data_IF_964737775041
#
_entry.id   IF_964737775041
#
_cell.length_a   1.000
_cell.length_b   1.000
_cell.length_c   1.000
_cell.angle_alpha   90.00
_cell.angle_beta   90.00
_cell.angle_gamma   90.00
#
_symmetry.space_group_name_H-M   'P 1'
#
loop_
_entity.id
_entity.type
_entity.pdbx_description
1 polymer ?
#
# COMPACT_ATOMS: atom_id res chain seq x y z
N UNK A 1 14.47 41.96 82.62
CA UNK A 1 13.56 41.22 82.34
C UNK A 1 14.71 40.04 82.60
N UNK A 2 14.87 38.50 82.95
CA UNK A 2 14.26 37.58 83.93
C UNK A 2 13.35 36.46 83.21
N UNK A 3 13.54 35.40 83.28
CA UNK A 3 14.40 34.61 83.87
C UNK A 3 14.27 33.12 83.75
N UNK A 4 15.57 32.56 83.70
CA UNK A 4 15.41 30.99 84.53
C UNK A 4 14.73 30.18 83.31
N UNK A 5 15.51 28.63 83.26
CA UNK A 5 16.59 27.84 84.08
C UNK A 5 16.75 26.59 83.19
N UNK A 6 17.14 25.59 83.70
CA UNK A 6 18.06 24.55 83.29
C UNK A 6 17.57 23.30 84.40
N UNK A 7 17.11 21.91 84.69
CA UNK A 7 18.70 20.93 84.25
C UNK A 7 18.54 20.19 82.90
N UNK A 8 19.04 19.26 82.72
CA UNK A 8 19.69 17.61 83.60
C UNK A 8 20.66 17.34 82.42
N UNK A 9 22.23 17.24 82.40
CA UNK A 9 22.77 16.51 82.60
C UNK A 9 22.41 15.16 82.81
N UNK A 10 23.60 14.04 81.97
CA UNK A 10 24.94 13.21 82.55
C UNK A 10 25.66 13.11 81.44
N UNK A 11 26.73 11.89 81.85
CA UNK A 11 28.03 12.27 81.09
C UNK A 11 28.33 10.69 80.65
N UNK A 12 28.45 10.96 79.33
CA UNK A 12 30.03 9.70 79.40
C UNK A 12 30.96 10.03 78.59
N UNK A 13 32.38 9.35 78.61
CA UNK A 13 33.78 10.03 77.68
C UNK A 13 33.98 8.18 76.99
N UNK A 14 34.34 8.76 76.25
CA UNK A 14 35.87 8.12 76.08
C UNK A 14 36.42 8.66 74.69
N UNK A 15 37.65 8.98 74.43
CA UNK A 15 38.48 9.33 73.32
C UNK A 15 38.99 8.36 72.49
N UNK A 16 39.40 8.41 71.10
CA UNK A 16 40.49 7.80 70.50
C UNK A 16 40.52 8.86 69.12
N UNK A 17 42.09 8.96 68.80
CA UNK A 17 42.13 9.73 67.84
C UNK A 17 43.23 8.93 66.30
N UNK A 18 43.62 9.29 65.21
CA UNK A 18 43.87 8.85 64.21
C UNK A 18 43.54 7.14 63.58
N UNK A 19 43.39 6.79 62.34
CA UNK A 19 44.47 7.62 61.43
C UNK A 19 44.09 7.40 60.30
N UNK A 20 44.93 7.97 58.60
CA UNK A 20 44.69 8.01 57.36
C UNK A 20 44.87 6.64 56.91
N UNK A 21 43.54 5.96 56.16
CA UNK A 21 44.72 4.88 55.17
C UNK A 21 43.30 5.14 53.93
N UNK A 22 44.44 5.54 52.77
CA UNK A 22 43.80 5.46 51.15
C UNK A 22 43.98 3.45 51.19
N UNK A 23 42.69 3.03 50.32
CA UNK A 23 43.24 1.92 49.43
C UNK A 23 42.05 1.62 48.69
N UNK A 24 43.16 1.05 46.85
CA UNK A 24 42.43 1.40 46.21
C UNK A 24 41.46 0.08 46.03
N UNK A 25 40.51 0.11 44.86
CA UNK A 25 39.49 -0.95 44.74
C UNK A 25 39.24 -0.99 43.12
N UNK A 26 39.12 -2.09 42.78
CA UNK A 26 39.47 -2.54 41.45
C UNK A 26 38.91 -2.17 40.31
N UNK A 27 39.14 -2.36 39.17
CA UNK A 27 38.30 -2.29 37.79
C UNK A 27 37.50 -3.25 37.88
N UNK A 28 36.09 -2.59 37.12
CA UNK A 28 35.12 -3.29 36.83
C UNK A 28 35.22 -2.81 35.18
N UNK A 29 34.78 -4.08 34.26
CA UNK A 29 34.58 -3.44 33.04
C UNK A 29 33.29 -2.80 33.03
N UNK A 30 32.69 -2.29 31.73
CA UNK A 30 31.49 -2.00 31.54
C UNK A 30 31.42 -3.02 30.59
N UNK A 31 29.81 -3.62 30.92
CA UNK A 31 29.30 -4.08 29.96
C UNK A 31 28.10 -3.76 29.10
N UNK A 32 28.49 -3.63 27.89
CA UNK A 32 27.75 -3.37 26.23
C UNK A 32 26.39 -3.49 26.16
N UNK A 33 25.33 -2.42 25.46
CA UNK A 33 24.35 -3.08 26.66
C UNK A 33 23.20 -4.34 25.04
N UNK A 34 23.75 -5.28 24.86
CA UNK A 34 22.93 -6.47 24.22
C UNK A 34 21.84 -6.28 24.50
N UNK A 35 20.60 -5.83 25.30
CA UNK A 35 19.23 -6.09 25.91
C UNK A 35 18.51 -4.89 24.60
N UNK A 36 19.32 -3.87 24.19
CA UNK A 36 18.71 -3.30 23.25
C UNK A 36 18.32 -3.66 21.78
N UNK A 37 19.13 -4.03 21.28
CA UNK A 37 19.64 -4.75 20.06
C UNK A 37 18.54 -6.02 20.19
N UNK A 38 18.28 -6.81 20.87
CA UNK A 38 17.86 -7.86 21.00
C UNK A 38 16.51 -7.69 20.56
N UNK A 39 15.54 -7.18 22.01
CA UNK A 39 14.27 -6.28 21.79
C UNK A 39 13.62 -5.88 20.47
N UNK A 40 14.76 -5.00 20.05
CA UNK A 40 14.60 -4.16 18.18
C UNK A 40 14.07 -5.85 17.50
N UNK A 41 14.93 -6.09 17.33
CA UNK A 41 15.49 -7.49 16.78
C UNK A 41 14.28 -8.30 16.46
N UNK A 42 13.22 -8.71 17.45
CA UNK A 42 12.15 -9.38 17.79
C UNK A 42 10.60 -8.61 17.44
N UNK A 43 11.01 -7.44 17.19
CA UNK A 43 10.48 -6.45 16.46
C UNK A 43 10.07 -6.36 14.83
N UNK A 44 11.63 -6.32 15.06
CA UNK A 44 11.71 -6.02 13.30
C UNK A 44 12.23 -7.34 12.69
N UNK A 45 10.87 -7.80 12.13
CA UNK A 45 11.11 -9.32 12.07
C UNK A 45 10.35 -9.55 10.24
N UNK A 46 11.31 -10.36 9.48
CA UNK A 46 10.70 -10.94 8.45
C UNK A 46 10.83 -12.30 8.10
N UNK A 47 10.09 -12.76 8.60
CA UNK A 47 9.09 -14.36 8.82
C UNK A 47 9.30 -15.12 7.04
N UNK A 48 9.66 -16.52 6.79
CA UNK A 48 9.10 -16.67 5.66
C UNK A 48 9.08 -17.85 5.71
N UNK A 49 7.83 -18.23 4.88
CA UNK A 49 7.33 -19.18 5.23
C UNK A 49 6.90 -19.79 3.61
N UNK A 50 6.51 -21.68 3.13
CA UNK A 50 5.63 -21.41 2.26
C UNK A 50 4.09 -21.24 2.25
N UNK A 51 3.56 -20.71 0.98
CA UNK A 51 2.51 -20.22 0.98
C UNK A 51 1.52 -21.51 0.61
N UNK A 52 1.93 -22.03 -0.72
CA UNK A 52 0.66 -23.35 -0.90
C UNK A 52 1.65 -23.32 -2.63
N UNK A 53 1.27 -24.13 -3.74
CA UNK A 53 1.90 -24.44 -4.39
C UNK A 53 0.98 -24.05 -5.76
N UNK A 54 1.26 -23.76 -7.09
CA UNK A 54 0.39 -23.62 -8.30
C UNK A 54 0.53 -24.73 -8.93
N UNK A 55 -0.14 -24.61 -9.78
CA UNK A 55 -0.74 -25.81 -10.38
C UNK A 55 0.13 -26.89 -10.96
N UNK A 56 1.05 -25.96 -11.28
CA UNK A 56 2.43 -26.57 -12.06
C UNK A 56 3.18 -27.29 -11.27
N UNK A 57 2.73 -27.07 -9.87
CA UNK A 57 3.47 -27.54 -8.60
C UNK A 57 4.95 -26.46 -8.19
N UNK A 58 4.78 -25.27 -8.46
CA UNK A 58 6.05 -24.30 -8.06
C UNK A 58 5.15 -23.76 -6.56
N UNK A 59 6.50 -23.74 -5.96
CA UNK A 59 6.19 -23.42 -4.71
C UNK A 59 6.25 -21.87 -4.87
N UNK A 60 4.96 -21.57 -4.15
CA UNK A 60 4.62 -19.72 -3.61
C UNK A 60 5.47 -19.37 -2.31
N UNK A 61 6.18 -18.41 -1.83
CA UNK A 61 6.97 -18.34 -0.75
C UNK A 61 5.71 -16.92 -0.26
N UNK A 62 5.57 -17.08 1.21
CA UNK A 62 4.86 -16.01 2.17
C UNK A 62 6.30 -15.51 3.15
N UNK A 63 6.22 -13.77 2.96
CA UNK A 63 7.13 -12.98 3.41
C UNK A 63 6.02 -12.10 4.43
N UNK A 64 5.98 -12.82 6.33
CA UNK A 64 5.48 -11.84 7.04
C UNK A 64 6.18 -10.71 7.68
N UNK A 65 6.11 -9.37 7.61
CA UNK A 65 6.91 -8.12 7.63
C UNK A 65 6.17 -7.44 9.50
N UNK A 66 6.95 -7.60 10.25
CA UNK A 66 6.54 -6.71 11.50
C UNK A 66 7.40 -5.56 11.56
N UNK A 67 6.69 -4.64 12.21
CA UNK A 67 7.56 -3.29 12.79
C UNK A 67 7.19 -3.00 14.46
N UNK A 68 8.14 -1.96 14.48
CA UNK A 68 8.35 -1.44 15.84
C UNK A 68 7.19 -1.47 16.74
N UNK A 69 5.43 -1.23 16.25
CA UNK A 69 4.47 -1.45 17.15
C UNK A 69 3.55 -2.47 16.44
N UNK A 70 3.88 -3.72 15.91
CA UNK A 70 3.24 -4.50 16.23
C UNK A 70 2.20 -4.30 14.89
N UNK A 71 2.21 -3.85 13.99
CA UNK A 71 1.75 -3.91 12.86
C UNK A 71 2.32 -5.01 11.89
N UNK A 72 1.36 -5.81 11.12
CA UNK A 72 2.31 -6.90 10.73
C UNK A 72 1.28 -7.03 9.12
N UNK A 73 2.21 -7.39 8.25
CA UNK A 73 2.01 -6.73 6.37
C UNK A 73 2.25 -8.50 6.23
N UNK A 74 1.67 -9.11 5.42
CA UNK A 74 2.10 -10.88 4.60
C UNK A 74 1.70 -10.20 2.86
N UNK A 75 3.26 -10.85 2.41
CA UNK A 75 3.25 -10.32 0.56
C UNK A 75 3.63 -12.03 0.07
N UNK A 76 3.40 -12.16 -0.78
CA UNK A 76 3.07 -13.58 -1.66
C UNK A 76 4.46 -12.89 -2.70
N UNK A 77 4.92 -14.32 -3.45
CA UNK A 77 5.56 -14.11 -4.50
C UNK A 77 5.01 -14.06 -5.51
N UNK A 78 3.70 -14.84 -5.68
CA UNK A 78 2.68 -15.19 -6.72
C UNK A 78 2.32 -13.32 -7.07
N UNK A 79 2.37 -12.71 -8.15
CA UNK A 79 1.56 -11.40 -8.49
C UNK A 79 2.17 -10.08 -7.02
N UNK A 80 3.44 -10.28 -6.12
CA UNK A 80 3.85 -10.08 -5.25
C UNK A 80 2.76 -9.38 -4.27
N UNK A 81 1.62 -10.03 -4.36
CA UNK A 81 0.49 -10.04 -3.68
C UNK A 81 0.98 -9.76 -2.01
N UNK A 82 0.02 -8.12 -1.59
CA UNK A 82 0.07 -8.06 0.01
C UNK A 82 -1.32 -8.67 0.27
N UNK A 83 -1.33 -9.63 0.89
CA UNK A 83 -2.77 -10.64 1.42
C UNK A 83 -3.02 -10.34 2.72
N UNK A 84 -2.45 -10.04 3.95
CA UNK A 84 -2.58 -9.52 4.95
C UNK A 84 -2.18 -7.93 5.16
N UNK A 85 -2.62 -7.20 6.13
CA UNK A 85 -2.04 -5.89 6.66
C UNK A 85 -2.99 -5.63 7.73
N UNK A 86 -2.59 -5.79 8.95
CA UNK A 86 -2.78 -5.84 10.24
C UNK A 86 -2.45 -4.84 11.12
N UNK A 87 -3.61 -3.79 11.18
CA UNK A 87 -3.52 -2.65 11.87
C UNK A 87 -4.49 -2.45 13.29
N UNK A 88 -3.64 -1.83 13.90
CA UNK A 88 -4.52 -1.52 15.04
C UNK A 88 -5.94 -0.70 15.30
N UNK A 89 -6.80 -0.85 16.17
CA UNK A 89 -8.37 -0.24 16.13
C UNK A 89 -7.49 0.59 17.54
N UNK A 90 -8.81 1.67 18.10
CA UNK A 90 -9.01 2.42 18.86
C UNK A 90 -8.66 1.59 20.25
N UNK A 91 -8.61 0.39 20.34
CA UNK A 91 -8.80 -0.37 21.56
C UNK A 91 -7.10 -0.61 21.70
N UNK A 92 -6.56 -0.65 20.59
CA UNK A 92 -5.26 -1.43 20.23
C UNK A 92 -5.45 -2.55 19.20
N UNK A 93 -6.50 -3.03 19.07
CA UNK A 93 -6.90 -4.83 18.52
C UNK A 93 -6.03 -4.82 17.15
N UNK A 94 -5.55 -5.76 16.79
CA UNK A 94 -4.59 -5.78 15.08
C UNK A 94 -5.42 -7.00 14.56
N UNK A 95 -6.73 -6.33 13.61
CA UNK A 95 -7.59 -7.07 12.92
C UNK A 95 -6.73 -6.37 11.00
N UNK A 96 -6.69 -7.32 10.13
CA UNK A 96 -6.70 -6.90 8.79
C UNK A 96 -7.15 -6.25 7.97
N UNK A 97 -6.81 -5.27 7.15
CA UNK A 97 -8.13 -4.46 6.79
C UNK A 97 -7.52 -4.42 5.25
N UNK A 98 -6.97 -5.60 4.84
CA UNK A 98 -6.85 -5.46 3.15
C UNK A 98 -7.95 -7.27 3.02
N UNK A 99 -8.32 -7.59 2.21
CA UNK A 99 -8.88 -8.31 0.91
C UNK A 99 -8.38 -9.27 0.46
N UNK A 100 -8.38 -10.63 0.29
CA UNK A 100 -7.42 -11.66 -0.24
C UNK A 100 -8.03 -13.03 0.33
N UNK A 101 -7.36 -14.08 -0.18
CA UNK A 101 -7.78 -14.94 0.06
C UNK A 101 -6.46 -16.51 1.04
N UNK A 102 -7.32 -17.05 1.95
CA UNK A 102 -6.22 -18.02 1.90
C UNK A 102 -5.07 -18.86 1.91
N UNK A 103 -5.26 -19.12 0.43
CA UNK A 103 -4.85 -20.05 -0.45
C UNK A 103 -4.19 -19.68 -1.95
N UNK A 104 -3.85 -20.52 -2.82
CA UNK A 104 -2.63 -20.26 -4.09
C UNK A 104 -3.88 -20.59 -5.02
N UNK A 105 -5.06 -21.49 -4.39
CA UNK A 105 -5.66 -21.92 -5.98
C UNK A 105 -6.65 -20.55 -6.16
N UNK A 106 -7.29 -19.87 -4.96
CA UNK A 106 -7.94 -19.01 -5.56
C UNK A 106 -7.27 -17.66 -6.13
N UNK A 107 -6.30 -17.44 -5.61
CA UNK A 107 -5.37 -16.21 -6.94
C UNK A 107 -5.03 -16.71 -7.88
N UNK A 108 -4.86 -17.95 -8.40
CA UNK A 108 -4.90 -18.61 -10.17
C UNK A 108 -6.30 -18.61 -10.63
N UNK A 109 -7.26 -18.91 -10.09
CA UNK A 109 -8.95 -18.33 -10.49
C UNK A 109 -9.15 -16.85 -10.87
N UNK A 110 -9.67 -16.70 -11.35
CA UNK A 110 -10.10 -15.06 -11.75
C UNK A 110 -10.34 -14.38 -10.81
N UNK A 111 -10.21 -13.54 -10.26
CA UNK A 111 -10.00 -12.65 -9.40
C UNK A 111 -9.72 -11.34 -9.67
N UNK A 112 -10.43 -10.09 -8.59
CA UNK A 112 -10.31 -8.71 -9.38
C UNK A 112 -8.86 -8.06 -8.44
N UNK A 113 -8.20 -8.52 -9.16
CA UNK A 113 -6.84 -8.32 -8.72
C UNK A 113 -6.30 -7.96 -7.11
N UNK A 114 -6.63 -8.81 -6.23
CA UNK A 114 -6.88 -8.51 -4.97
C UNK A 114 -5.23 -8.90 -4.57
N UNK A 115 -4.95 -7.56 -3.91
CA UNK A 115 -3.57 -7.43 -3.15
C UNK A 115 -2.60 -7.26 -4.32
N UNK A 116 -2.37 -7.14 -5.12
CA UNK A 116 -1.32 -7.38 -6.49
C UNK A 116 -0.78 -5.98 -6.89
N UNK A 117 0.73 -6.67 -7.25
CA UNK A 117 1.12 -5.54 -8.18
C UNK A 117 0.63 -5.55 -9.41
N UNK A 118 0.07 -4.27 -10.02
CA UNK A 118 -0.51 -4.27 -11.43
C UNK A 118 0.91 -3.76 -12.25
N UNK A 119 0.73 -4.35 -13.69
CA UNK A 119 1.70 -4.00 -14.68
C UNK A 119 1.74 -5.00 -15.99
N UNK A 120 2.51 -4.94 -17.25
CA UNK A 120 3.23 -3.17 -17.52
C UNK A 120 2.41 -2.42 -17.45
N UNK A 121 0.91 -2.09 -17.50
CA UNK A 121 0.39 -0.90 -17.59
C UNK A 121 -1.10 -1.21 -16.79
N UNK A 122 -0.79 -0.43 -15.42
CA UNK A 122 -2.20 -0.07 -14.98
C UNK A 122 -3.24 0.44 -15.40
N UNK A 123 -4.65 -0.33 -15.07
CA UNK A 123 -5.96 0.15 -15.25
C UNK A 123 -6.15 0.32 -17.16
N UNK A 124 -6.60 0.73 -17.83
CA UNK A 124 -7.10 0.45 -19.34
C UNK A 124 -6.34 1.13 -20.32
N UNK A 125 -6.04 0.19 -21.21
CA UNK A 125 -6.00 0.56 -22.94
C UNK A 125 -7.15 0.78 -24.08
N UNK A 126 -7.47 1.34 -24.73
CA UNK A 126 -8.47 1.31 -25.84
C UNK A 126 -8.21 0.43 -26.41
N UNK A 127 -9.13 -0.72 -26.89
CA UNK A 127 -9.11 -1.13 -27.94
C UNK A 127 -8.09 -2.38 -28.08
N UNK A 128 -7.29 -2.16 -26.80
CA UNK A 128 -6.35 -2.72 -26.72
C UNK A 128 -4.49 -2.83 -27.53
N UNK A 129 -4.80 -1.09 -27.49
CA UNK A 129 -4.28 -0.52 -29.33
C UNK A 129 -3.21 0.56 -28.47
N UNK A 130 -2.04 0.23 -28.74
CA UNK A 130 -1.22 1.89 -28.95
C UNK A 130 -0.34 1.87 -29.92
N UNK A 131 0.18 3.56 -29.95
CA UNK A 131 0.96 3.33 -30.98
C UNK A 131 2.08 4.43 -30.05
N UNK A 132 3.51 3.45 -30.29
CA UNK A 132 4.80 3.69 -29.90
C UNK A 132 6.41 3.98 -30.90
N UNK A 133 6.76 5.22 -31.12
CA UNK A 133 8.01 5.45 -32.25
C UNK A 133 7.33 5.33 -33.75
N UNK A 134 5.68 5.27 -33.61
CA UNK A 134 5.14 5.14 -35.38
C UNK A 134 4.51 3.57 -35.18
N UNK A 135 4.87 2.64 -34.47
CA UNK A 135 4.25 1.50 -34.72
C UNK A 135 3.40 1.36 -34.10
N UNK A 136 2.60 0.44 -34.69
CA UNK A 136 0.74 0.12 -33.64
C UNK A 136 1.33 -1.19 -32.70
N UNK A 137 0.87 -0.96 -31.65
CA UNK A 137 0.98 -2.36 -30.65
C UNK A 137 0.22 -2.84 -30.30
N UNK A 138 -0.64 -4.27 -30.25
CA UNK A 138 -1.54 -5.03 -30.04
C UNK A 138 -1.58 -5.90 -29.13
N UNK A 139 -2.50 -5.77 -28.12
CA UNK A 139 -2.49 -6.41 -26.84
C UNK A 139 -3.69 -7.74 -26.89
N UNK A 140 -3.61 -8.11 -25.64
CA UNK A 140 -4.47 -8.60 -25.08
C UNK A 140 -6.14 -8.16 -25.23
N UNK A 141 -7.45 -8.09 -25.60
CA UNK A 141 -8.58 -7.18 -25.13
C UNK A 141 -8.97 -8.12 -24.07
N UNK A 142 -8.65 -7.96 -22.83
CA UNK A 142 -9.02 -9.05 -21.14
C UNK A 142 -10.17 -7.95 -20.51
N UNK A 143 -10.90 -6.92 -21.55
CA UNK A 143 -11.67 -6.46 -21.07
C UNK A 143 -12.70 -6.00 -21.69
N UNK A 144 -13.28 -6.76 -22.19
CA UNK A 144 -14.47 -6.33 -22.99
C UNK A 144 -13.76 -6.11 -23.97
N UNK A 145 -13.83 -5.00 -25.14
CA UNK A 145 -13.21 -4.56 -26.36
C UNK A 145 -11.50 -3.72 -25.85
N UNK A 146 -11.22 -4.06 -24.64
CA UNK A 146 -10.11 -2.87 -24.06
C UNK A 146 -9.33 -4.10 -23.41
N UNK A 147 -7.84 -3.72 -23.25
CA UNK A 147 -6.93 -3.99 -22.60
C UNK A 147 -6.84 -3.65 -20.98
N UNK A 148 -6.49 -4.42 -20.52
CA UNK A 148 -6.55 -3.87 -18.71
C UNK A 148 -5.70 -4.52 -17.78
N UNK A 149 -4.97 -3.91 -16.35
CA UNK A 149 -4.09 -4.44 -15.82
C UNK A 149 -2.72 -4.76 -16.24
N UNK A 150 -2.16 -4.86 -17.83
CA UNK A 150 -1.28 -5.41 -18.48
C UNK A 150 -1.74 -6.75 -18.99
N UNK A 151 -2.71 -7.55 -19.04
CA UNK A 151 -3.15 -8.64 -19.78
C UNK A 151 -3.64 -10.00 -19.33
N UNK A 152 -3.92 -10.74 -20.02
CA UNK A 152 -4.19 -11.92 -19.46
C UNK A 152 -3.21 -12.40 -18.38
N UNK A 153 -2.07 -12.41 -18.48
CA UNK A 153 -0.82 -12.93 -17.44
C UNK A 153 -0.39 -11.91 -16.83
N UNK A 154 -0.98 -10.64 -16.68
CA UNK A 154 -0.15 -9.28 -15.75
C UNK A 154 0.39 -9.90 -14.45
N UNK A 155 1.44 -8.70 -14.40
CA UNK A 155 2.20 -8.97 -13.01
C UNK A 155 1.25 -9.12 -11.98
N UNK A 156 0.19 -9.56 -11.88
CA UNK A 156 -0.54 -10.19 -10.59
C UNK A 156 -0.44 -11.61 -10.41
N UNK A 157 0.14 -12.08 -11.91
CA UNK A 157 -0.34 -13.53 -12.00
C UNK A 157 1.30 -14.28 -12.26
N UNK A 158 2.11 -13.53 -12.27
CA UNK A 158 3.87 -13.59 -12.56
C UNK A 158 3.89 -14.00 -11.27
N UNK A 159 5.27 -15.37 -10.96
CA UNK A 159 6.47 -15.30 -9.70
C UNK A 159 7.03 -14.47 -9.59
N UNK A 160 7.46 -13.48 -8.93
CA UNK A 160 8.00 -12.34 -8.39
C UNK A 160 9.73 -13.10 -7.45
N UNK A 161 10.58 -12.98 -7.89
CA UNK A 161 11.60 -13.50 -6.80
C UNK A 161 12.01 -12.27 -5.54
N UNK A 162 11.67 -12.59 -4.58
CA UNK A 162 11.80 -11.96 -3.16
C UNK A 162 13.22 -12.21 -2.18
N UNK A 163 13.33 -11.03 -1.90
CA UNK A 163 14.61 -11.20 -1.02
C UNK A 163 14.36 -9.81 0.26
N UNK A 164 14.85 -9.99 1.23
CA UNK A 164 14.24 -10.18 2.72
C UNK A 164 15.88 -8.18 2.24
N UNK A 165 15.77 -7.09 2.88
CA UNK A 165 16.65 -6.16 2.50
C UNK A 165 16.77 -6.24 4.27
N UNK A 166 18.19 -6.02 4.57
CA UNK A 166 18.13 -5.86 5.83
C UNK A 166 18.68 -4.51 6.15
N UNK A 167 17.46 -3.87 7.11
CA UNK A 167 17.60 -2.32 7.79
C UNK A 167 17.29 -2.40 9.63
N UNK A 168 18.05 -1.36 9.89
CA UNK A 168 17.85 -1.10 11.44
C UNK A 168 16.00 -0.86 11.66
N UNK A 169 15.70 -0.47 11.51
CA UNK A 169 14.28 0.72 11.60
C UNK A 169 13.17 -0.11 11.42
N UNK A 170 13.16 -0.85 10.22
CA UNK A 170 12.15 -0.69 8.82
C UNK A 170 12.31 -2.39 8.59
N UNK A 171 10.72 -2.66 8.10
CA UNK A 171 10.90 -4.64 7.60
C UNK A 171 10.86 -4.32 5.92
N UNK A 172 11.77 -4.50 5.28
CA UNK A 172 11.88 -4.52 3.85
C UNK A 172 11.93 -5.40 3.05
N UNK A 173 11.44 -5.57 1.95
CA UNK A 173 11.29 -7.05 0.86
C UNK A 173 11.27 -6.01 -0.12
N UNK A 174 12.15 -6.45 -0.92
CA UNK A 174 12.75 -6.39 -2.49
C UNK A 174 11.85 -7.97 -3.07
N UNK A 175 11.22 -7.26 -4.24
CA UNK A 175 10.97 -7.78 -5.62
C UNK A 175 10.74 -7.57 -6.92
N UNK A 176 11.79 -8.43 -7.56
CA UNK A 176 12.40 -8.49 -8.59
C UNK A 176 11.69 -9.17 -9.79
N UNK A 177 11.46 -8.91 -10.87
CA UNK A 177 11.09 -9.31 -12.12
C UNK A 177 11.83 -8.95 -13.30
N UNK A 178 11.79 -10.02 -14.53
CA UNK A 178 12.03 -9.23 -15.52
C UNK A 178 10.98 -10.12 -16.66
N UNK A 179 10.12 -8.99 -16.85
CA UNK A 179 9.33 -8.86 -18.23
C UNK A 179 9.77 -8.84 -19.66
N UNK A 180 9.48 -9.58 -20.31
CA UNK A 180 10.71 -10.01 -22.06
C UNK A 180 9.80 -8.92 -22.71
N UNK A 181 10.63 -8.94 -23.50
CA UNK A 181 10.31 -8.15 -24.61
C UNK A 181 9.28 -9.00 -25.88
N UNK A 182 8.08 -8.47 -26.30
CA UNK A 182 6.79 -8.90 -26.60
C UNK A 182 5.79 -9.66 -25.61
N UNK A 183 5.98 -9.58 -24.19
CA UNK A 183 5.38 -10.24 -23.14
C UNK A 183 3.90 -9.54 -22.77
N UNK A 184 2.39 -9.98 -23.04
CA UNK A 184 1.67 -9.28 -23.39
C UNK A 184 1.48 -8.36 -24.79
N UNK A 185 2.22 -8.04 -25.37
CA UNK A 185 2.23 -7.69 -26.40
C UNK A 185 3.36 -6.82 -26.43
N UNK A 186 4.16 -6.46 -25.21
CA UNK A 186 4.50 -4.98 -24.59
C UNK A 186 6.32 -5.01 -25.09
N UNK A 187 6.82 -3.72 -26.12
CA UNK A 187 8.14 -4.00 -26.66
C UNK A 187 8.82 -3.98 -25.31
N UNK A 188 9.96 -4.51 -25.61
CA UNK A 188 11.02 -3.95 -24.70
C UNK A 188 11.55 -4.88 -23.37
N UNK A 189 12.44 -5.76 -23.03
CA UNK A 189 12.62 -6.28 -21.61
C UNK A 189 12.67 -5.26 -20.67
N UNK A 190 11.53 -5.55 -19.62
CA UNK A 190 12.11 -4.57 -18.45
C UNK A 190 11.72 -5.05 -17.65
N UNK A 191 13.36 -5.07 -16.93
CA UNK A 191 13.81 -5.42 -15.44
C UNK A 191 13.03 -4.22 -14.19
N UNK A 192 11.92 -5.19 -13.60
CA UNK A 192 11.61 -4.27 -12.32
C UNK A 192 11.69 -4.56 -11.08
N UNK A 193 12.50 -3.52 -10.21
CA UNK A 193 12.22 -3.71 -8.86
C UNK A 193 11.04 -3.29 -8.09
N UNK A 194 10.49 -3.91 -7.05
CA UNK A 194 9.11 -2.95 -6.17
C UNK A 194 10.25 -3.52 -4.75
N UNK A 195 10.24 -2.25 -4.62
CA UNK A 195 10.24 -2.66 -2.63
C UNK A 195 9.00 -2.31 -1.61
N UNK A 196 8.88 -3.26 -1.28
CA UNK A 196 7.99 -2.80 0.03
C UNK A 196 8.62 -2.56 1.52
N UNK A 197 8.46 -1.73 1.93
CA UNK A 197 8.68 -1.47 3.59
C UNK A 197 7.26 -1.05 4.37
N UNK A 198 7.43 -1.44 5.09
CA UNK A 198 7.06 -1.67 6.36
C UNK A 198 7.78 -1.11 7.77
N UNK A 199 6.67 0.76 7.89
CA UNK A 199 7.99 1.66 8.85
C UNK A 199 7.53 1.19 10.02
N UNK A 200 8.99 2.18 10.62
CA UNK A 200 8.56 2.00 12.36
C UNK A 200 7.45 3.31 12.71
N UNK A 201 7.10 3.94 11.69
CA UNK A 201 5.70 4.81 11.79
C UNK A 201 4.43 4.71 11.30
N UNK A 202 4.19 3.23 11.46
CA UNK A 202 3.26 2.36 10.58
C UNK A 202 2.81 3.02 9.76
N UNK A 203 3.46 2.81 8.43
CA UNK A 203 3.21 2.97 7.14
C UNK A 203 3.91 2.19 6.41
N UNK A 204 3.00 1.35 5.01
CA UNK A 204 3.26 0.70 4.33
C UNK A 204 4.14 1.47 2.77
N UNK A 205 4.59 1.64 2.32
CA UNK A 205 5.46 2.12 1.30
C UNK A 205 5.62 0.96 0.32
N UNK A 206 5.52 1.77 -0.74
CA UNK A 206 5.73 1.10 -2.09
C UNK A 206 6.56 1.45 -3.06
N UNK A 207 7.42 1.29 -3.27
CA UNK A 207 8.32 2.05 -4.00
C UNK A 207 9.02 1.29 -5.53
N UNK A 208 8.40 1.76 -6.81
CA UNK A 208 8.46 0.96 -7.64
C UNK A 208 10.08 1.69 -8.79
N UNK A 209 10.60 0.85 -8.82
CA UNK A 209 11.77 1.42 -10.12
C UNK A 209 11.72 0.26 -11.36
N UNK A 210 12.10 1.02 -12.61
CA UNK A 210 12.07 -0.27 -13.77
C UNK A 210 12.90 0.73 -14.92
N UNK A 211 13.79 -0.39 -15.54
CA UNK A 211 14.58 0.08 -16.78
C UNK A 211 14.42 -1.17 -18.08
N UNK A 212 14.11 -0.32 -18.82
CA UNK A 212 14.45 -1.31 -19.82
C UNK A 212 15.26 -1.50 -21.27
N UNK A 213 15.62 -1.76 -22.57
CA UNK A 213 16.39 -1.94 -23.35
C UNK A 213 15.97 -1.30 -24.70
N UNK A 214 14.72 -1.32 -24.52
CA UNK A 214 13.88 -0.88 -25.39
C UNK A 214 12.55 0.14 -25.56
N UNK A 215 12.19 1.21 -26.11
CA UNK A 215 11.14 2.36 -25.94
C UNK A 215 9.90 1.42 -25.61
N UNK A 216 9.51 1.53 -24.50
CA UNK A 216 7.95 1.09 -23.67
C UNK A 216 6.95 1.76 -23.32
N UNK A 217 5.79 1.77 -22.70
CA UNK A 217 4.94 2.01 -22.15
C UNK A 217 5.00 1.53 -20.43
N UNK A 218 4.97 1.92 -19.52
CA UNK A 218 5.03 1.77 -17.83
C UNK A 218 4.12 2.20 -17.42
N UNK A 219 2.63 1.59 -16.38
CA UNK A 219 2.30 2.56 -15.23
C UNK A 219 2.02 1.33 -14.13
N UNK A 220 2.91 1.10 -13.43
CA UNK A 220 2.59 0.41 -12.21
C UNK A 220 1.95 0.52 -11.16
N UNK A 221 0.96 0.06 -10.09
CA UNK A 221 0.62 0.08 -8.96
C UNK A 221 0.27 -1.01 -8.35
N UNK A 222 -0.37 -1.07 -7.23
CA UNK A 222 -1.01 -1.60 -5.83
C UNK A 222 -2.58 -1.97 -5.88
N UNK A 223 -2.78 -2.99 -6.23
CA UNK A 223 -4.20 -2.73 -5.85
C UNK A 223 -5.10 -3.55 -4.50
N UNK A 224 -4.47 -2.61 -3.96
CA UNK A 224 -4.82 -3.59 -2.15
C UNK A 224 -6.56 -2.97 -2.47
N UNK A 225 -7.73 -3.77 -1.57
CA UNK A 225 -8.82 -3.54 -1.46
C UNK A 225 -9.17 -3.03 -0.04
N UNK A 226 -9.09 -2.14 0.24
CA UNK A 226 -9.10 -1.45 2.27
C UNK A 226 -10.29 -1.69 2.41
N UNK A 227 -10.77 -2.11 3.79
CA UNK A 227 -11.97 -1.97 4.61
C UNK A 227 -11.15 -1.54 6.03
N UNK A 228 -11.34 -0.34 6.43
CA UNK A 228 -10.27 -0.33 7.86
C UNK A 228 -11.42 -0.44 9.28
N UNK A 229 -12.81 -1.10 8.93
CA UNK A 229 -13.59 -1.43 10.37
C UNK A 229 -12.45 -3.02 10.43
N UNK A 230 -12.09 -3.50 9.52
CA UNK A 230 -11.15 -5.20 10.38
C UNK A 230 -12.32 -6.38 9.97
N UNK A 231 -14.01 -6.01 9.65
CA UNK A 231 -14.80 -7.06 9.48
C UNK A 231 -15.44 -6.59 7.83
N UNK A 232 -14.76 -7.97 7.08
CA UNK A 232 -15.07 -7.65 5.95
C UNK A 232 -16.75 -8.21 5.31
N UNK A 233 -17.35 -8.51 6.48
CA UNK A 233 -18.68 -8.90 6.50
C UNK A 233 -19.86 -7.46 6.69
N UNK A 234 -19.17 -6.35 6.39
CA UNK A 234 -19.74 -4.90 6.66
C UNK A 234 -19.22 -4.29 5.13
N UNK A 235 -19.78 -3.53 4.70
CA UNK A 235 -19.87 -2.26 3.43
C UNK A 235 -18.81 -1.36 4.04
N UNK A 236 -18.45 -1.10 2.69
CA UNK A 236 -17.57 0.16 3.02
C UNK A 236 -18.07 2.05 2.79
N UNK A 237 -19.69 1.62 2.59
CA UNK A 237 -20.19 3.12 2.74
C UNK A 237 -19.87 3.78 3.67
N UNK A 238 -19.86 3.48 5.16
CA UNK A 238 -19.80 4.19 6.21
C UNK A 238 -18.41 5.16 6.32
N UNK A 239 -17.26 4.82 5.27
CA UNK A 239 -16.14 5.72 5.81
C UNK A 239 -16.18 6.64 5.43
N UNK A 240 -15.65 7.64 5.83
CA UNK A 240 -15.15 9.15 5.50
C UNK A 240 -13.93 9.12 4.63
N UNK A 241 -14.16 9.35 2.86
CA UNK A 241 -12.75 10.15 2.26
C UNK A 241 -12.60 11.25 2.23
N UNK A 242 -11.48 11.79 1.87
CA UNK A 242 -10.78 12.77 1.14
C UNK A 242 -9.47 12.71 0.44
N UNK A 243 -9.91 13.04 -1.18
CA UNK A 243 -8.62 12.86 -2.28
C UNK A 243 -8.47 14.32 -2.46
N UNK A 244 -7.28 14.60 -2.85
CA UNK A 244 -6.98 16.04 -2.62
C UNK A 244 -6.18 16.18 -4.23
N UNK A 245 -7.63 16.65 -4.94
CA UNK A 245 -7.81 16.70 -6.24
C UNK A 245 -8.96 17.39 -7.04
N UNK A 246 -9.01 18.46 -7.35
CA UNK A 246 -9.94 19.41 -7.80
C UNK A 246 -10.86 18.86 -9.33
N UNK A 247 -10.37 17.77 -9.85
CA UNK A 247 -10.54 17.42 -11.16
C UNK A 247 -10.30 15.68 -11.04
N UNK A 248 -11.00 15.11 -11.49
CA UNK A 248 -11.47 13.45 -12.05
C UNK A 248 -11.43 13.33 -13.94
N UNK A 249 -11.31 12.48 -14.26
CA UNK A 249 -11.80 11.74 -15.46
C UNK A 249 -12.50 11.22 -15.52
N UNK A 250 -13.73 11.68 -16.79
CA UNK A 250 -14.52 11.16 -17.07
C UNK A 250 -14.27 9.95 -18.34
N UNK A 251 -15.49 9.01 -18.00
CA UNK A 251 -15.22 7.76 -18.83
C UNK A 251 -16.54 7.67 -19.27
N UNK A 252 -15.76 6.78 -21.12
CA UNK A 252 -17.00 6.54 -22.05
C UNK A 252 -17.97 5.11 -21.65
N UNK A 253 -18.79 4.80 -22.07
CA UNK A 253 -19.29 3.46 -22.03
C UNK A 253 -18.66 1.84 -21.83
N UNK A 254 -16.89 1.90 -21.93
CA UNK A 254 -16.14 0.76 -22.08
C UNK A 254 -15.09 1.49 -21.06
N UNK A 255 -15.44 2.05 -20.14
CA UNK A 255 -14.46 2.83 -18.92
C UNK A 255 -13.27 3.73 -19.33
N UNK A 256 -13.01 3.12 -20.80
CA UNK A 256 -12.26 4.27 -21.22
C UNK A 256 -12.30 5.86 -21.16
N UNK A 257 -11.13 7.00 -20.58
CA UNK A 257 -11.69 8.18 -20.38
C UNK A 257 -11.50 9.18 -22.02
N UNK A 258 -12.41 9.81 -21.31
CA UNK A 258 -13.10 10.82 -22.99
C UNK A 258 -12.09 11.78 -23.14
N UNK A 259 -11.01 11.93 -22.79
CA UNK A 259 -9.79 13.21 -22.64
C UNK A 259 -10.49 13.85 -21.81
N UNK A 260 -11.73 14.21 -21.39
CA UNK A 260 -12.24 15.16 -20.61
C UNK A 260 -10.88 15.36 -19.31
N UNK A 261 -10.47 16.34 -18.82
CA UNK A 261 -10.65 16.57 -17.69
C UNK A 261 -11.23 17.34 -16.94
N UNK A 262 -12.21 17.07 -16.03
CA UNK A 262 -13.56 17.57 -15.27
C UNK A 262 -13.25 18.13 -14.16
N UNK A 263 -13.62 18.99 -13.54
CA UNK A 263 -13.35 19.63 -12.58
C UNK A 263 -14.70 18.90 -11.37
N UNK A 264 -14.65 18.16 -10.21
CA UNK A 264 -15.49 17.76 -9.23
C UNK A 264 -16.21 18.70 -8.59
N UNK A 265 -15.90 20.18 -8.50
CA UNK A 265 -16.67 21.18 -7.49
C UNK A 265 -18.23 20.86 -7.99
N UNK A 266 -19.07 20.79 -7.22
CA UNK A 266 -20.75 20.62 -7.75
C UNK A 266 -20.93 19.38 -8.01
N UNK A 267 -20.12 18.14 -8.17
CA UNK A 267 -20.17 16.90 -8.61
C UNK A 267 -20.44 15.84 -7.67
N UNK A 268 -21.27 14.69 -7.63
CA UNK A 268 -21.26 13.32 -6.83
C UNK A 268 -19.69 12.86 -6.97
N UNK A 269 -18.62 13.48 -7.73
CA UNK A 269 -16.63 13.38 -7.66
C UNK A 269 -16.10 14.19 -6.38
N UNK A 270 -17.19 15.22 -5.91
CA UNK A 270 -16.29 16.06 -5.15
C UNK A 270 -15.73 15.37 -3.83
N UNK A 271 -14.98 14.92 -3.27
CA UNK A 271 -14.13 14.59 -2.47
C UNK A 271 -12.87 15.27 -1.85
N UNK A 272 -12.81 16.74 -2.52
CA UNK A 272 -12.01 17.51 -1.62
C UNK A 272 -12.22 17.66 0.12
N UNK A 273 -13.26 17.55 0.58
CA UNK A 273 -13.64 17.65 2.12
C UNK A 273 -13.86 16.30 2.12
N UNK A 274 -13.75 15.84 3.60
CA UNK A 274 -14.45 14.64 4.41
C UNK A 274 -15.83 14.67 3.73
N UNK A 275 -16.22 13.25 2.84
CA UNK A 275 -17.18 13.01 2.30
C UNK A 275 -17.65 11.64 2.71
N UNK A 276 -18.57 10.72 3.39
CA UNK A 276 -18.77 9.59 3.34
C UNK A 276 -18.92 8.61 1.79
N UNK A 277 -18.56 7.72 1.77
CA UNK A 277 -18.79 7.07 0.13
C UNK A 277 -19.56 6.78 0.05
N UNK A 278 -20.64 6.11 0.45
CA UNK A 278 -22.27 5.81 0.39
C UNK A 278 -23.00 7.32 0.56
N UNK A 279 -22.79 8.49 0.51
CA UNK A 279 -23.57 9.81 0.64
C UNK A 279 -24.24 10.17 -0.69
N UNK A 280 -23.68 9.82 -1.74
CA UNK A 280 -23.81 10.46 -3.01
C UNK A 280 -23.59 9.02 -4.16
N UNK A 281 -22.95 7.79 -3.53
CA UNK A 281 -22.49 7.04 -4.88
C UNK A 281 -23.74 6.38 -5.82
N UNK A 282 -24.90 6.61 -5.37
CA UNK A 282 -26.20 6.34 -5.73
C UNK A 282 -26.81 7.21 -6.35
N UNK A 283 -26.39 7.95 -6.74
CA UNK A 283 -27.03 9.55 -7.37
C UNK A 283 -27.06 9.56 -8.67
N UNK A 284 -28.66 10.17 -9.00
CA UNK A 284 -28.59 9.72 -10.87
C UNK A 284 -27.49 10.79 -11.23
N UNK A 285 -26.53 10.10 -12.05
CA UNK A 285 -25.29 11.02 -12.84
C UNK A 285 -25.15 9.95 -13.45
N UNK A 286 -24.45 9.74 -14.52
CA UNK A 286 -23.97 9.36 -15.93
C UNK A 286 -22.85 8.32 -15.27
N UNK A 287 -21.68 9.13 -14.91
CA UNK A 287 -20.36 8.74 -14.42
C UNK A 287 -20.39 7.54 -13.39
N UNK A 288 -21.62 7.64 -12.56
CA UNK A 288 -22.11 6.78 -11.23
C UNK A 288 -22.40 5.61 -11.95
N UNK A 289 -23.60 5.72 -13.42
CA UNK A 289 -23.85 4.47 -13.61
C UNK A 289 -23.09 3.71 -14.49
N UNK A 290 -21.71 4.35 -15.10
CA UNK A 290 -21.18 3.73 -15.65
C UNK A 290 -19.86 3.02 -15.14
N UNK A 291 -19.49 3.48 -13.85
CA UNK A 291 -18.69 3.11 -12.92
C UNK A 291 -19.21 2.52 -11.71
N UNK A 292 -20.99 2.18 -12.23
CA UNK A 292 -21.48 1.64 -10.79
C UNK A 292 -20.83 1.84 -9.65
N UNK A 293 -21.04 3.22 -9.37
CA UNK A 293 -20.54 3.50 -8.27
C UNK A 293 -19.08 4.36 -8.46
N UNK A 294 -18.44 4.91 -7.90
CA UNK A 294 -16.71 5.55 -8.29
C UNK A 294 -16.18 3.92 -8.92
N UNK A 295 -15.72 4.09 -10.20
CA UNK A 295 -14.68 3.34 -10.92
C UNK A 295 -14.05 4.60 -11.53
N UNK A 296 -12.96 5.47 -10.99
CA UNK A 296 -13.01 6.65 -12.05
C UNK A 296 -11.77 7.08 -11.36
N UNK A 297 -10.79 7.64 -12.33
CA UNK A 297 -9.35 8.40 -11.84
C UNK A 297 -9.55 9.58 -11.62
N UNK A 298 -8.72 10.49 -10.48
CA UNK A 298 -8.82 11.26 -10.06
C UNK A 298 -7.40 11.84 -10.00
N UNK A 299 -7.66 13.43 -10.81
CA UNK A 299 -6.54 14.29 -11.15
C UNK A 299 -5.56 14.94 -9.65
N UNK A 300 -4.53 14.07 -8.79
CA UNK A 300 -3.66 14.78 -7.59
C UNK A 300 -3.30 16.40 -7.86
N UNK A 301 -3.84 17.14 -6.91
CA UNK A 301 -3.36 18.13 -7.36
C UNK A 301 -2.27 18.46 -6.36
N UNK A 302 -0.78 19.09 -7.23
CA UNK A 302 0.77 19.50 -6.20
C UNK A 302 1.36 19.55 -7.72
N UNK A 303 2.47 19.69 -7.25
CA UNK A 303 3.81 19.36 -7.97
C UNK A 303 4.07 18.43 -9.05
N UNK A 304 4.53 18.38 -9.98
CA UNK A 304 4.58 17.18 -10.66
C UNK A 304 5.60 16.35 -10.17
N UNK A 305 6.02 14.64 -9.74
CA UNK A 305 6.93 14.19 -9.49
C UNK A 305 7.16 14.69 -8.13
N UNK A 306 6.71 15.20 -7.24
CA UNK A 306 6.60 15.48 -5.63
C UNK A 306 5.76 14.54 -4.55
N UNK A 307 5.99 13.79 -3.68
CA UNK A 307 5.39 12.91 -2.82
C UNK A 307 4.44 14.31 -2.42
N UNK A 308 2.94 14.14 -2.58
CA UNK A 308 1.89 14.70 -2.24
C UNK A 308 0.78 14.10 -1.39
N UNK A 309 0.44 14.64 -0.30
CA UNK A 309 -1.04 14.23 0.10
C UNK A 309 -1.57 13.91 -1.02
N UNK A 310 -2.38 12.50 -1.33
CA UNK A 310 -3.08 12.48 -2.33
C UNK A 310 -4.37 12.13 -1.99
N UNK A 311 -4.84 11.00 -0.86
CA UNK A 311 -5.99 10.77 -0.20
C UNK A 311 -5.59 10.29 1.40
N UNK A 312 -7.04 10.28 1.77
CA UNK A 312 -6.80 10.05 3.11
C UNK A 312 -9.11 9.13 3.39
N UNK A 313 -8.51 8.47 4.51
CA UNK A 313 -9.89 7.53 4.54
C UNK A 313 -10.22 7.02 5.81
N UNK A 314 -11.31 6.98 6.40
CA UNK A 314 -11.62 6.73 8.15
C UNK A 314 -12.68 6.12 7.90
N UNK A 315 -12.61 5.38 9.07
CA UNK A 315 -13.46 4.69 9.85
C UNK A 315 -13.56 4.76 11.14
N UNK A 316 -14.76 5.33 11.52
CA UNK A 316 -15.19 6.22 12.68
C UNK A 316 -15.82 4.59 13.71
N UNK A 317 -15.88 3.65 13.59
CA UNK A 317 -16.24 1.96 14.84
C UNK A 317 -15.12 2.01 15.10
N UNK A 318 -14.16 1.80 14.27
CA UNK A 318 -12.57 1.34 14.54
C UNK A 318 -11.63 2.11 15.35
N UNK A 319 -12.25 3.57 14.58
CA UNK A 319 -11.34 4.39 15.23
C UNK A 319 -9.94 4.74 13.72
N UNK A 320 -9.90 3.77 13.10
CA UNK A 320 -8.55 3.28 11.98
C UNK A 320 -9.16 4.98 11.27
N UNK A 321 -7.97 5.67 11.12
CA UNK A 321 -7.86 6.30 9.46
C UNK A 321 -6.05 5.93 8.89
N UNK A 322 -6.34 6.20 7.82
CA UNK A 322 -5.06 5.84 6.54
C UNK A 322 -5.15 7.14 5.94
N UNK A 323 -3.60 7.64 5.53
CA UNK A 323 -3.43 8.69 4.81
C UNK A 323 -2.83 8.06 3.45
N UNK A 324 -2.71 8.44 2.46
CA UNK A 324 -1.87 7.90 1.08
C UNK A 324 -1.03 9.13 0.82
N UNK A 325 -0.22 9.17 0.56
CA UNK A 325 0.71 9.85 -0.42
C UNK A 325 1.30 9.17 -1.41
N UNK A 326 1.52 9.70 -2.35
CA UNK A 326 2.13 9.20 -3.50
C UNK A 326 3.54 10.66 -4.41
N UNK A 327 4.30 10.36 -5.46
CA UNK A 327 4.36 11.21 -6.35
C UNK A 327 3.81 10.99 -7.65
N UNK A 328 3.10 10.50 -7.79
CA UNK A 328 2.69 9.77 -9.40
C UNK A 328 0.83 11.08 -9.51
N UNK A 329 0.57 11.43 -10.58
CA UNK A 329 0.28 12.27 -11.09
C UNK A 329 -2.00 12.14 -10.72
N UNK A 330 -2.07 10.63 -10.57
CA UNK A 330 -3.02 10.33 -10.57
C UNK A 330 -3.81 9.55 -9.28
N UNK A 331 -4.83 8.85 -9.20
CA UNK A 331 -5.30 7.88 -8.32
C UNK A 331 -6.51 7.02 -8.78
N UNK A 332 -6.67 5.91 -8.79
CA UNK A 332 -7.67 5.54 -8.94
C UNK A 332 -8.60 5.23 -7.50
N UNK A 333 -9.84 5.96 -7.85
CA UNK A 333 -10.62 5.29 -6.55
C UNK A 333 -11.93 4.54 -7.12
N UNK A 334 -12.34 3.15 -6.78
CA UNK A 334 -12.87 2.33 -6.53
C UNK A 334 -13.31 1.61 -5.90
N UNK A 335 -14.60 1.03 -5.78
CA UNK A 335 -15.35 0.65 -4.65
C UNK A 335 -16.26 -0.76 -4.58
N UNK A 336 -15.24 -1.06 -4.93
CA UNK A 336 -16.06 -2.81 -5.13
C UNK A 336 -17.17 -3.39 -5.68
N UNK A 337 -17.05 -2.15 -6.64
CA UNK A 337 -18.11 -2.26 -7.53
C UNK A 337 -18.75 -3.72 -8.01
N UNK A 338 -18.04 -4.84 -8.75
CA UNK A 338 -17.93 -5.38 -8.66
C UNK A 338 -18.03 -7.18 -8.17
N UNK A 339 -17.42 -6.74 -6.91
CA UNK A 339 -17.85 -7.96 -5.82
C UNK A 339 -19.25 -8.33 -5.53
N UNK A 340 -19.85 -9.00 -5.78
CA UNK A 340 -20.85 -9.90 -5.90
C UNK A 340 -21.78 -10.77 -4.50
N UNK A 341 -20.50 -11.34 -3.30
CA UNK A 341 -20.62 -12.20 -2.68
C UNK A 341 -20.66 -14.02 -2.99
N UNK A 342 -19.57 -14.20 -4.33
CA UNK A 342 -19.29 -15.38 -4.66
C UNK A 342 -17.93 -15.79 -4.25
N UNK A 343 -17.37 -14.81 -4.32
CA UNK A 343 -15.67 -15.08 -3.75
C UNK A 343 -15.11 -15.21 -2.25
N UNK A 344 -14.61 -16.60 -1.54
CA UNK A 344 -14.24 -16.89 -0.20
C UNK A 344 -13.51 -15.70 0.64
N UNK A 345 -14.04 -15.55 1.73
CA UNK A 345 -13.19 -15.03 2.77
C UNK A 345 -12.09 -15.53 3.39
N UNK A 346 -10.74 -14.92 4.12
CA UNK A 346 -10.67 -15.73 4.90
C UNK A 346 -11.18 -16.11 6.16
N UNK A 347 -11.04 -17.08 6.70
CA UNK A 347 -11.68 -17.56 7.60
C UNK A 347 -12.95 -17.73 7.51
N UNK A 348 -13.89 -17.65 6.17
CA UNK A 348 -14.66 -18.20 5.54
C UNK A 348 -15.98 -17.08 5.52
N UNK A 349 -16.96 -17.27 5.03
CA UNK A 349 -18.19 -16.09 4.00
C UNK A 349 -17.78 -16.02 3.19
N UNK A 350 -18.22 -14.89 2.24
CA UNK A 350 -17.78 -14.55 0.64
C UNK A 350 -17.71 -12.67 0.83
N UNK A 351 -17.06 -12.01 0.03
CA UNK A 351 -17.14 -10.78 -0.10
C UNK A 351 -18.21 -10.18 -1.30
N UNK A 352 -18.75 -9.53 -0.27
CA UNK A 352 -20.21 -8.96 -0.43
C UNK A 352 -19.67 -7.84 -1.57
N UNK A 353 -21.20 -7.13 -1.95
CA UNK A 353 -20.97 -5.97 -2.91
C UNK A 353 -20.44 -4.86 -2.16
N UNK A 354 -19.76 -4.05 -2.62
CA UNK A 354 -18.67 -2.70 -2.09
C UNK A 354 -18.30 -3.38 -0.46
N UNK A 355 -17.36 -4.93 -0.01
CA UNK A 355 -16.63 -4.58 1.12
C UNK A 355 -15.52 -4.45 0.96
N UNK A 356 -14.81 -3.64 -0.31
CA UNK A 356 -13.51 -3.17 0.21
C UNK A 356 -13.03 -2.31 -1.04
N UNK A 357 -12.68 -1.27 -0.62
CA UNK A 357 -12.14 0.21 -1.97
C UNK A 357 -10.98 0.02 -2.51
N UNK A 358 -10.45 0.44 -3.29
CA UNK A 358 -8.71 0.20 -3.76
C UNK A 358 -8.70 1.97 -4.11
N UNK A 359 -7.21 2.84 -3.81
CA UNK A 359 -6.81 3.60 -3.96
C UNK A 359 -5.43 3.66 -5.05
N UNK A 360 -6.10 3.13 -5.81
CA UNK A 360 -4.38 2.99 -6.75
C UNK A 360 -4.19 4.12 -7.83
N UNK A 361 -2.60 4.48 -6.93
CA UNK A 361 -1.95 5.89 -7.17
C UNK A 361 -1.58 5.24 -8.86
N UNK A 362 -1.53 6.39 -9.73
CA UNK A 362 -1.08 5.98 -11.17
C UNK A 362 -1.06 6.66 -12.10
N UNK A 363 -0.45 7.15 -13.02
CA UNK A 363 -0.27 7.14 -14.35
C UNK A 363 -1.89 6.95 -14.45
N UNK A 364 -2.73 8.02 -15.60
CA UNK A 364 -3.72 8.08 -16.53
C UNK A 364 -4.26 6.88 -16.98
N UNK A 365 -5.60 6.61 -16.93
CA UNK A 365 -5.70 5.20 -17.69
C UNK A 365 -5.84 6.18 -19.16
N UNK A 366 -5.18 5.17 -20.30
CA UNK A 366 -5.49 5.41 -21.44
C UNK A 366 -4.26 6.44 -21.96
N UNK A 367 -3.17 6.72 -21.15
CA UNK A 367 -2.20 7.58 -21.32
C UNK A 367 -1.58 7.61 -22.86
N UNK A 368 -1.45 5.96 -23.23
CA UNK A 368 -0.71 5.73 -24.41
C UNK A 368 -1.65 6.37 -25.91
N UNK A 369 -2.53 6.61 -25.91
CA UNK A 369 -3.20 7.09 -27.08
C UNK A 369 -3.86 8.73 -26.26
N UNK A 370 -3.60 9.34 -25.47
CA UNK A 370 -3.77 10.59 -24.98
C UNK A 370 -3.08 11.25 -24.54
N UNK A 371 -2.44 11.94 -25.74
CA UNK A 371 -1.45 13.13 -25.77
C UNK A 371 -1.24 14.09 -24.71
N UNK A 372 -2.32 14.48 -24.33
CA UNK A 372 -2.54 15.70 -23.32
C UNK A 372 -2.48 15.06 -22.02
N UNK A 373 -2.14 14.06 -21.78
CA UNK A 373 -2.30 12.99 -20.39
C UNK A 373 -0.82 12.95 -19.91
N UNK A 374 -0.25 12.76 -18.79
CA UNK A 374 0.77 12.49 -17.88
C UNK A 374 1.76 11.22 -19.01
N UNK A 375 2.84 11.52 -19.40
CA UNK A 375 3.61 10.79 -20.16
C UNK A 375 3.83 9.58 -19.78
N UNK A 376 3.89 8.00 -20.08
CA UNK A 376 4.24 6.69 -19.72
C UNK A 376 5.35 5.98 -20.26
N UNK A 377 5.83 6.81 -21.30
CA UNK A 377 7.02 6.55 -22.13
C UNK A 377 8.04 6.19 -21.27
N UNK A 378 8.97 5.39 -21.28
CA UNK A 378 10.16 5.38 -20.91
C UNK A 378 11.15 4.50 -21.88
N UNK A 379 12.49 5.10 -22.04
CA UNK A 379 13.11 4.59 -22.98
C UNK A 379 14.38 4.29 -22.38
N UNK A 380 15.72 3.65 -23.20
CA UNK A 380 16.86 3.44 -22.75
C UNK A 380 17.36 4.06 -22.26
N UNK A 381 18.45 3.73 -21.10
CA UNK A 381 18.99 4.78 -20.60
C UNK A 381 18.26 5.96 -19.16
N UNK A 382 17.04 5.66 -19.54
CA UNK A 382 15.70 5.99 -18.56
C UNK A 382 15.45 5.64 -17.07
N UNK A 383 15.46 5.90 -16.23
CA UNK A 383 14.71 5.48 -15.17
C UNK A 383 13.33 5.32 -14.83
N UNK A 384 12.35 4.50 -15.05
CA UNK A 384 10.76 4.64 -14.14
C UNK A 384 11.29 4.52 -12.71
N UNK A 385 10.61 5.47 -11.93
CA UNK A 385 10.44 5.56 -10.26
C UNK A 385 9.40 6.36 -9.82
N UNK A 386 9.20 5.78 -9.17
CA UNK A 386 7.45 6.15 -8.14
C UNK A 386 7.53 5.36 -6.87
N UNK A 387 6.33 6.23 -5.74
CA UNK A 387 6.51 6.15 -4.91
C UNK A 387 4.95 6.01 -4.46
N UNK A 388 4.57 5.67 -3.48
CA UNK A 388 3.33 5.17 -2.61
C UNK A 388 3.48 4.68 -0.99
N UNK A 389 3.20 5.77 -0.14
CA UNK A 389 2.76 5.48 0.96
C UNK A 389 1.48 5.90 1.53
N UNK A 390 0.73 4.15 2.06
CA UNK A 390 0.10 4.19 3.22
C UNK A 390 0.18 3.71 4.53
N UNK A 391 -0.24 5.32 5.14
CA UNK A 391 0.20 5.46 6.30
C UNK A 391 -1.26 5.27 7.32
N UNK A 392 -0.89 4.74 8.08
CA UNK A 392 -1.85 4.45 9.51
C UNK A 392 -1.87 4.46 10.84
N UNK A 393 -3.25 4.96 11.72
CA UNK A 393 -3.02 5.60 12.43
C UNK A 393 -4.14 5.23 13.35
N UNK A 394 -4.67 6.26 14.60
CA UNK A 394 -6.15 5.76 14.64
C UNK A 394 -6.49 7.65 15.37
N UNK A 395 -7.80 7.43 15.66
CA UNK A 395 -8.07 9.45 16.12
C UNK A 395 -9.23 9.05 16.98
#
# INVERSE_FOLDING_TARGET
>A
MMKNLKPVLFYLVFAFAATINMQCKDNKKEETPEASETIVKEKLAIEKSEFGKTEDGISIEQYALKNANGIEMNVITYGGRITSLKVPNKNGDLENVVLGFDNIEDYQKDNPFFGALIGRYGNRIAKGKFTLEGNEYNLATNDGSNHLHGGVNGYDRVIWKAEPIKEMENSSLRLTYLSKDGEEGYPGNLNITVVYTLTKDNAVEVTYEATTDKTTVVNLTQHAYFNLTGDFSKDILGHDVVLNADAYLPVDATLIPTGEIKKVEGTPFDFTSSKKIGKEINTDNEQLKLGKGYDHCWVLNGEKDAMRFAASAYDEASGRFMEVFSDEPGIQFYTGNFLDGTLPMPNGGTYGHRTGFCLETQHFPDSPNQNEFPSVILKPGETYSTKTTFKFSVK
#
